data_IF_148196583852
#
_entry.id   IF_148196583852
#
_cell.length_a   1.000
_cell.length_b   1.000
_cell.length_c   1.000
_cell.angle_alpha   90.00
_cell.angle_beta   90.00
_cell.angle_gamma   90.00
#
_symmetry.space_group_name_H-M   'P 1'
#
loop_
_entity.id
_entity.type
_entity.pdbx_description
1 polymer ?
#
# COMPACT_ATOMS: atom_id res chain seq x y z
N UNK A 1 13.04 14.42 14.55
CA UNK A 1 11.47 14.91 14.73
C UNK A 1 11.64 14.42 16.50
N UNK A 2 10.55 15.25 16.91
CA UNK A 2 10.90 15.69 18.32
C UNK A 2 11.16 15.08 19.14
N UNK A 3 12.94 14.60 19.73
CA UNK A 3 13.20 13.53 20.57
C UNK A 3 12.15 13.92 21.99
N UNK A 4 11.97 12.56 22.14
CA UNK A 4 11.20 12.00 23.33
C UNK A 4 10.17 12.38 23.56
N UNK A 5 9.33 12.61 22.71
CA UNK A 5 7.75 13.08 22.88
C UNK A 5 7.21 11.92 21.38
N UNK A 6 6.83 10.82 22.25
CA UNK A 6 6.23 9.90 21.05
C UNK A 6 5.14 10.34 20.22
N UNK A 7 4.21 10.54 21.28
CA UNK A 7 3.23 11.34 20.77
C UNK A 7 3.03 12.06 19.65
N UNK A 8 3.86 13.00 19.74
CA UNK A 8 3.91 14.48 18.74
C UNK A 8 4.82 13.98 18.07
N UNK A 9 5.57 12.97 17.79
CA UNK A 9 5.86 12.60 16.34
C UNK A 9 5.05 11.50 15.59
N UNK A 10 4.06 11.27 16.01
CA UNK A 10 2.73 9.80 15.89
C UNK A 10 1.78 10.90 14.98
N UNK A 11 1.15 12.24 15.78
CA UNK A 11 0.67 12.96 15.24
C UNK A 11 0.98 13.73 13.75
N UNK A 12 2.37 13.89 14.03
CA UNK A 12 3.02 14.91 12.96
C UNK A 12 2.94 13.43 11.68
N UNK A 13 3.17 12.41 11.78
CA UNK A 13 3.73 11.31 10.69
C UNK A 13 2.21 11.00 10.01
N UNK A 14 1.20 10.85 11.26
CA UNK A 14 0.08 10.74 10.48
C UNK A 14 -1.08 11.78 9.84
N UNK A 15 -0.51 13.01 10.08
CA UNK A 15 -0.99 14.09 9.49
C UNK A 15 -0.51 14.33 8.41
N UNK A 16 1.11 14.31 7.98
CA UNK A 16 1.63 14.48 7.05
C UNK A 16 2.02 13.59 6.23
N UNK A 17 2.16 12.17 6.70
CA UNK A 17 2.07 11.34 5.64
C UNK A 17 0.77 10.97 4.96
N UNK A 18 -0.44 10.50 5.66
CA UNK A 18 -1.65 10.48 4.93
C UNK A 18 -2.20 11.79 3.83
N UNK A 19 -1.86 12.95 4.50
CA UNK A 19 -1.90 14.04 3.55
C UNK A 19 -0.95 13.79 2.36
N UNK A 20 0.14 13.47 2.20
CA UNK A 20 0.70 13.48 1.10
C UNK A 20 0.48 12.19 0.08
N UNK A 21 0.37 11.16 0.91
CA UNK A 21 -0.44 9.63 0.15
C UNK A 21 -1.45 9.87 -0.42
N UNK A 22 -2.92 10.96 0.57
CA UNK A 22 -3.79 10.79 -0.38
C UNK A 22 -3.63 12.09 -1.28
N UNK A 23 -2.65 13.06 -1.40
CA UNK A 23 -1.79 13.80 -2.71
C UNK A 23 -1.42 12.90 -3.80
N UNK A 24 -0.77 12.30 -3.55
CA UNK A 24 -0.16 11.10 -4.84
C UNK A 24 -1.18 10.31 -5.17
N UNK A 25 -2.69 10.19 -4.43
CA UNK A 25 -3.50 9.31 -5.24
C UNK A 25 -3.96 10.00 -5.90
N UNK A 26 -4.42 11.52 -5.37
CA UNK A 26 -5.34 12.47 -6.62
C UNK A 26 -4.80 12.99 -7.96
N UNK A 27 -3.21 12.80 -7.26
CA UNK A 27 -2.42 13.84 -8.42
C UNK A 27 -2.57 11.98 -9.88
N UNK A 28 -2.09 11.00 -9.32
CA UNK A 28 -2.24 9.82 -10.02
C UNK A 28 -3.50 9.69 -10.49
N UNK A 29 -4.57 9.63 -10.50
CA UNK A 29 -6.19 9.43 -10.95
C UNK A 29 -6.06 10.83 -11.35
N UNK A 30 -5.76 12.04 -11.28
CA UNK A 30 -5.82 13.12 -12.40
C UNK A 30 -5.62 13.32 -13.75
N UNK A 31 -3.91 12.47 -14.12
CA UNK A 31 -3.17 12.12 -14.74
C UNK A 31 -4.06 10.93 -15.87
N UNK A 32 -4.37 9.75 -15.07
CA UNK A 32 -4.79 8.92 -15.23
C UNK A 32 -6.61 9.16 -16.12
N UNK A 33 -7.49 10.22 -15.37
CA UNK A 33 -8.52 11.09 -16.16
C UNK A 33 -8.12 11.98 -17.33
N UNK A 34 -7.23 12.45 -17.69
CA UNK A 34 -6.44 13.26 -18.52
C UNK A 34 -6.34 12.59 -19.64
N UNK A 35 -5.71 11.14 -19.72
CA UNK A 35 -5.53 10.30 -20.83
C UNK A 35 -7.22 9.51 -20.93
N UNK A 36 -7.87 9.50 -20.04
CA UNK A 36 -9.41 9.22 -20.73
C UNK A 36 -9.86 10.60 -21.33
N UNK A 37 -9.18 12.00 -21.45
CA UNK A 37 -9.92 12.54 -21.88
C UNK A 37 -10.96 13.09 -21.41
N UNK A 38 -11.12 13.64 -20.37
CA UNK A 38 -11.81 14.02 -18.81
C UNK A 38 -11.59 15.77 -19.10
N UNK A 39 -12.62 16.31 -18.96
CA UNK A 39 -12.97 17.82 -18.23
C UNK A 39 -11.68 17.67 -17.23
N UNK A 40 -11.30 18.63 -17.18
CA UNK A 40 -10.39 18.53 -15.75
C UNK A 40 -11.00 18.89 -14.45
N UNK A 41 -11.53 20.10 -14.26
CA UNK A 41 -12.37 20.64 -13.19
C UNK A 41 -13.58 19.71 -12.73
N UNK A 42 -14.22 18.89 -13.87
CA UNK A 42 -15.32 17.86 -13.28
C UNK A 42 -14.87 17.10 -12.49
N UNK A 43 -13.59 16.25 -13.06
CA UNK A 43 -12.67 15.52 -12.26
C UNK A 43 -12.28 16.03 -11.10
N UNK A 44 -11.84 17.20 -10.65
CA UNK A 44 -11.14 17.77 -9.82
C UNK A 44 -12.64 17.80 -8.21
N UNK A 45 -13.92 17.97 -9.30
CA UNK A 45 -14.75 18.26 -8.14
C UNK A 45 -15.28 17.09 -7.76
N UNK A 46 -15.44 16.09 -8.60
CA UNK A 46 -16.15 14.49 -8.21
C UNK A 46 -15.05 13.89 -7.21
N UNK A 47 -13.44 14.03 -7.98
CA UNK A 47 -12.53 13.57 -6.19
C UNK A 47 -12.76 14.02 -4.95
N UNK A 48 -12.67 15.61 -4.70
CA UNK A 48 -12.99 16.25 -3.76
C UNK A 48 -14.40 15.58 -2.76
N UNK A 49 -15.37 15.80 -3.39
CA UNK A 49 -16.72 15.57 -3.21
C UNK A 49 -16.75 13.80 -2.34
N UNK A 50 -16.30 12.97 -3.34
CA UNK A 50 -15.78 11.44 -2.99
C UNK A 50 -14.95 11.53 -1.73
N UNK A 51 -14.09 12.06 -1.81
CA UNK A 51 -12.90 12.43 -0.41
C UNK A 51 -13.75 12.83 0.98
N UNK A 52 -14.61 13.96 0.68
CA UNK A 52 -15.26 14.14 1.88
C UNK A 52 -16.26 12.77 1.97
N UNK A 53 -16.89 12.30 0.99
CA UNK A 53 -17.67 11.49 1.47
C UNK A 53 -17.31 9.96 2.14
N UNK A 54 -16.37 9.78 1.39
CA UNK A 54 -15.61 8.93 1.84
C UNK A 54 -14.60 9.13 3.26
N UNK A 55 -14.53 10.29 3.70
CA UNK A 55 -13.76 10.55 4.94
C UNK A 55 -15.32 10.07 6.12
N UNK A 56 -16.22 10.88 5.71
CA UNK A 56 -17.15 10.72 6.73
C UNK A 56 -17.63 9.08 6.99
N UNK A 57 -17.62 8.24 6.28
CA UNK A 57 -17.93 7.07 5.93
C UNK A 57 -17.26 6.32 6.89
N UNK A 58 -15.94 6.45 6.66
CA UNK A 58 -14.51 5.83 7.40
C UNK A 58 -14.48 6.35 8.37
N UNK A 59 -15.40 7.76 8.94
CA UNK A 59 -15.04 7.98 10.39
C UNK A 59 -16.54 6.92 11.03
N UNK A 60 -17.44 7.14 10.29
CA UNK A 60 -18.99 6.28 10.94
C UNK A 60 -18.40 4.86 11.34
N UNK A 61 -17.68 4.23 10.12
CA UNK A 61 -17.39 3.26 10.35
C UNK A 61 -16.16 2.61 11.72
N UNK A 62 -15.44 3.94 11.98
CA UNK A 62 -14.47 3.82 13.24
C UNK A 62 -15.43 3.57 14.16
N UNK A 63 -16.05 4.59 14.37
CA UNK A 63 -16.78 4.85 15.60
C UNK A 63 -17.54 3.37 15.77
N UNK A 64 -18.05 2.85 15.20
CA UNK A 64 -18.71 1.28 14.83
C UNK A 64 -17.80 0.34 15.35
N UNK A 65 -17.16 0.29 14.79
CA UNK A 65 -16.30 -0.68 14.72
C UNK A 65 -15.39 -0.73 16.56
N UNK A 66 -14.95 0.53 17.01
CA UNK A 66 -14.28 0.82 18.06
C UNK A 66 -15.23 0.68 19.28
N UNK A 67 -16.53 0.95 19.12
CA UNK A 67 -17.67 0.57 20.31
C UNK A 67 -17.94 -0.75 20.49
N UNK A 68 -18.39 -1.09 19.34
CA UNK A 68 -18.78 -3.08 18.69
C UNK A 68 -17.55 -4.14 19.45
N UNK A 69 -16.45 -3.75 19.10
CA UNK A 69 -15.19 -4.74 19.13
C UNK A 69 -14.17 -4.22 20.07
N UNK A 70 -14.17 -2.94 20.99
CA UNK A 70 -13.17 -2.42 22.42
C UNK A 70 -12.82 -3.90 22.75
N UNK A 71 -13.28 -4.94 23.18
CA UNK A 71 -12.64 -6.07 23.45
C UNK A 71 -11.35 -6.82 22.81
N UNK A 72 -11.75 -6.76 21.39
CA UNK A 72 -11.11 -7.90 20.88
C UNK A 72 -9.78 -7.47 20.34
N UNK A 73 -9.85 -5.66 20.36
CA UNK A 73 -9.04 -4.91 19.51
C UNK A 73 -8.12 -5.11 20.30
N UNK A 74 -7.87 -5.39 21.65
CA UNK A 74 -7.03 -5.31 23.14
C UNK A 74 -6.42 -6.86 23.44
N UNK A 75 -7.20 -7.84 22.83
CA UNK A 75 -6.84 -8.90 22.48
C UNK A 75 -5.43 -9.39 22.12
N UNK A 76 -4.56 -10.21 22.66
CA UNK A 76 -2.51 -10.39 21.70
C UNK A 76 -3.25 -10.73 20.38
N UNK A 77 -4.27 -12.14 20.36
CA UNK A 77 -4.62 -12.82 19.18
C UNK A 77 -6.33 -11.89 18.94
N UNK A 78 -5.86 -10.91 17.82
CA UNK A 78 -7.33 -10.88 16.74
C UNK A 78 -7.32 -12.34 16.35
N UNK A 79 -8.83 -12.05 16.04
CA UNK A 79 -9.64 -12.93 15.10
C UNK A 79 -8.96 -13.08 13.49
N UNK A 80 -8.92 -13.95 12.87
CA UNK A 80 -8.35 -13.94 12.15
C UNK A 80 -9.23 -12.54 11.06
N UNK A 81 -10.38 -12.06 11.21
CA UNK A 81 -10.75 -10.99 10.65
C UNK A 81 -10.60 -9.59 11.15
N UNK A 82 -10.33 -9.22 12.26
CA UNK A 82 -10.27 -8.24 12.93
C UNK A 82 -8.82 -8.47 13.60
N UNK A 83 -7.75 -7.62 13.50
CA UNK A 83 -6.42 -8.04 13.90
C UNK A 83 -6.11 -6.59 14.73
N UNK A 84 -5.62 -6.09 15.45
CA UNK A 84 -4.69 -5.03 16.07
C UNK A 84 -3.25 -4.99 15.46
N UNK A 85 -2.68 -5.93 14.44
CA UNK A 85 -1.67 -5.53 14.09
C UNK A 85 -1.23 -4.24 13.68
N UNK A 86 -2.43 -3.35 12.65
CA UNK A 86 -1.94 -2.14 11.75
C UNK A 86 -1.63 -1.57 12.93
N UNK A 87 -2.36 -1.03 14.03
CA UNK A 87 -2.48 -0.42 15.21
C UNK A 87 -1.09 -0.84 15.79
N UNK A 88 -0.55 -1.78 16.39
CA UNK A 88 0.00 -2.13 17.07
C UNK A 88 1.57 -1.71 16.20
N UNK A 89 1.62 -1.79 14.96
CA UNK A 89 2.90 -1.29 13.70
C UNK A 89 2.77 0.01 13.95
N UNK A 90 1.68 1.07 13.62
CA UNK A 90 1.98 2.33 13.78
C UNK A 90 2.42 2.54 15.58
N UNK A 91 2.16 2.21 16.52
CA UNK A 91 2.39 2.11 18.02
C UNK A 91 3.74 2.43 18.19
N UNK A 92 4.68 0.89 17.44
CA UNK A 92 6.11 0.50 17.15
C UNK A 92 6.73 1.72 16.28
N UNK A 93 6.30 2.05 15.27
CA UNK A 93 6.61 3.18 14.83
C UNK A 93 6.70 4.13 15.23
N UNK A 94 5.48 4.50 16.01
CA UNK A 94 5.77 5.70 16.76
C UNK A 94 6.91 6.35 17.75
N UNK A 95 7.50 4.75 18.43
CA UNK A 95 8.51 4.88 19.57
C UNK A 95 9.72 4.75 18.96
N UNK A 96 9.49 3.70 17.55
CA UNK A 96 10.83 3.63 17.12
C UNK A 96 11.19 5.10 16.95
N UNK A 97 10.32 5.91 15.90
CA UNK A 97 11.35 7.59 15.43
C UNK A 97 11.31 8.35 16.56
N UNK A 98 10.51 7.75 17.70
CA UNK A 98 10.93 8.33 18.76
C UNK A 98 12.22 8.81 19.98
N UNK A 99 12.78 7.23 19.68
CA UNK A 99 14.30 6.61 20.03
C UNK A 99 15.19 6.75 18.82
N UNK A 100 14.87 7.01 17.54
CA UNK A 100 16.12 7.07 16.26
C UNK A 100 17.16 7.63 16.39
N UNK A 101 17.62 8.50 17.26
CA UNK A 101 18.93 9.25 17.63
C UNK A 101 19.94 7.41 18.56
N UNK A 102 18.72 6.67 19.22
CA UNK A 102 19.78 5.85 20.43
C UNK A 102 19.30 4.40 19.16
N UNK A 103 18.84 4.14 17.95
CA UNK A 103 18.14 3.04 17.64
C UNK A 103 19.15 3.00 16.51
N UNK A 104 19.37 4.38 15.45
CA UNK A 104 19.35 4.16 14.48
C UNK A 104 20.73 5.25 14.13
N UNK A 105 21.43 5.57 14.98
CA UNK A 105 23.24 5.90 15.23
C UNK A 105 23.81 4.57 14.69
N UNK A 106 25.16 5.10 13.95
CA UNK A 106 26.27 4.38 14.10
C UNK A 106 26.57 3.81 15.52
N UNK A 107 26.56 2.16 15.47
CA UNK A 107 27.16 1.43 16.81
C UNK A 107 25.96 1.00 17.42
N UNK A 108 24.76 1.36 17.15
CA UNK A 108 23.53 0.90 17.59
C UNK A 108 23.23 -0.30 16.74
N UNK A 109 21.94 -1.03 17.42
CA UNK A 109 21.34 -2.01 17.28
C UNK A 109 21.07 -2.62 15.97
N UNK A 110 20.19 -1.20 15.04
CA UNK A 110 19.54 -0.97 13.91
C UNK A 110 20.51 -0.39 12.84
N UNK A 111 21.88 -0.23 12.87
CA UNK A 111 22.87 0.35 12.02
C UNK A 111 22.32 -0.56 10.61
N UNK A 112 21.99 -1.71 10.43
CA UNK A 112 21.99 -2.06 9.46
C UNK A 112 21.01 -1.67 8.83
N UNK A 113 20.10 -1.11 9.30
CA UNK A 113 18.38 -0.36 8.64
C UNK A 113 18.61 0.73 8.19
N UNK A 114 19.65 1.71 8.55
CA UNK A 114 20.14 2.39 8.20
C UNK A 114 21.13 2.62 6.35
N UNK A 115 22.37 1.39 7.17
CA UNK A 115 22.76 0.73 5.62
C UNK A 115 21.71 0.33 4.97
N UNK A 116 21.16 -0.52 5.04
CA UNK A 116 19.97 -0.72 4.20
C UNK A 116 19.42 0.32 2.88
N UNK A 117 19.52 1.48 3.47
CA UNK A 117 19.10 2.61 2.53
C UNK A 117 20.30 2.80 1.67
N UNK A 118 21.38 2.68 1.69
CA UNK A 118 22.57 2.71 0.65
C UNK A 118 22.66 1.58 -0.19
N UNK A 119 22.37 0.58 0.59
CA UNK A 119 22.24 -0.67 -0.43
C UNK A 119 20.88 -0.99 -1.40
N UNK A 120 20.20 -0.15 -0.75
CA UNK A 120 18.95 -0.26 -1.62
C UNK A 120 19.06 0.76 -2.86
N UNK A 121 20.06 1.97 -2.43
CA UNK A 121 20.68 2.96 -3.79
C UNK A 121 21.41 2.24 -4.45
N UNK A 122 22.23 1.68 -4.10
CA UNK A 122 23.39 1.28 -4.57
C UNK A 122 23.04 -0.47 -5.53
N UNK A 123 22.41 -1.18 -4.95
CA UNK A 123 21.93 -2.10 -5.57
C UNK A 123 21.26 -2.16 -7.43
N UNK A 124 20.65 -1.64 -7.92
CA UNK A 124 20.01 -1.03 -9.14
C UNK A 124 21.31 -0.31 -9.68
N UNK A 125 22.63 0.04 -9.20
CA UNK A 125 23.68 0.79 -10.23
C UNK A 125 24.44 -0.36 -10.88
N UNK A 126 24.65 -1.76 -10.06
CA UNK A 126 25.36 -2.74 -10.73
C UNK A 126 24.54 -3.01 -12.04
N UNK A 127 23.09 -3.86 -12.04
CA UNK A 127 22.70 -4.08 -13.37
C UNK A 127 22.58 -3.23 -14.08
N UNK A 128 22.56 -1.56 -13.79
CA UNK A 128 22.29 -1.16 -14.97
C UNK A 128 23.53 -0.94 -15.46
N UNK A 129 24.61 -1.15 -14.87
CA UNK A 129 25.75 -1.02 -15.52
C UNK A 129 26.13 -2.76 -16.12
N UNK A 130 25.67 -3.77 -15.97
CA UNK A 130 25.54 -4.99 -16.32
C UNK A 130 24.67 -4.99 -17.50
N UNK A 131 23.67 -4.12 -17.70
CA UNK A 131 22.70 -4.47 -19.01
C UNK A 131 23.43 -3.52 -19.66
N UNK A 132 24.42 -2.60 -19.43
CA UNK A 132 24.90 -1.29 -20.57
C UNK A 132 26.46 -2.54 -21.24
N UNK A 133 27.12 -3.65 -20.37
CA UNK A 133 27.84 -4.31 -20.96
C UNK A 133 27.54 -5.41 -21.69
N UNK A 134 26.40 -5.98 -21.13
CA UNK A 134 25.92 -7.48 -21.59
C UNK A 134 24.76 -7.36 -23.10
N UNK A 135 24.66 -6.32 -23.18
CA UNK A 135 23.33 -5.84 -23.92
C UNK A 135 22.36 -6.53 -23.92
N UNK A 136 22.20 -7.63 -22.93
CA UNK A 136 21.26 -8.96 -22.94
C UNK A 136 19.61 -7.81 -22.49
N UNK A 137 18.67 -8.08 -23.82
CA UNK A 137 17.20 -7.74 -23.53
C UNK A 137 16.72 -8.38 -21.97
N UNK A 138 17.03 -9.17 -21.38
CA UNK A 138 16.40 -9.93 -20.62
C UNK A 138 16.36 -8.93 -19.09
N UNK A 139 18.11 -7.84 -18.93
CA UNK A 139 18.03 -7.42 -17.46
C UNK A 139 17.07 -6.00 -17.85
N UNK A 140 16.60 -5.76 -19.06
CA UNK A 140 15.83 -4.47 -19.32
C UNK A 140 14.43 -4.64 -18.74
N UNK A 141 14.24 -5.76 -18.92
CA UNK A 141 12.40 -6.49 -18.50
C UNK A 141 12.38 -6.43 -16.90
N UNK A 142 14.03 -6.99 -16.19
CA UNK A 142 13.63 -7.14 -14.71
C UNK A 142 13.85 -5.54 -14.17
N UNK A 143 12.61 -5.30 -13.84
CA UNK A 143 13.04 -4.16 -12.75
C UNK A 143 13.20 -4.86 -10.94
N UNK A 144 14.44 -5.13 -10.93
CA UNK A 144 14.85 -5.56 -9.38
C UNK A 144 14.45 -4.56 -8.58
N UNK A 145 14.66 -3.05 -8.56
CA UNK A 145 13.99 -2.31 -7.82
C UNK A 145 12.53 -2.81 -7.43
N UNK A 146 11.79 -2.61 -8.13
CA UNK A 146 10.05 -3.26 -7.92
C UNK A 146 10.21 -4.50 -7.25
N UNK A 147 11.00 -6.16 -7.81
CA UNK A 147 10.96 -6.72 -6.80
C UNK A 147 11.58 -6.56 -5.42
N UNK A 148 12.27 -5.86 -4.86
CA UNK A 148 13.05 -5.63 -3.57
C UNK A 148 12.16 -4.87 -2.86
N UNK A 149 11.38 -4.52 -3.64
CA UNK A 149 10.47 -3.00 -2.39
C UNK A 149 9.52 -4.72 -2.59
N UNK A 150 8.88 -5.36 -3.42
CA UNK A 150 7.93 -6.15 -3.23
C UNK A 150 7.81 -7.10 -2.00
N UNK A 151 9.49 -7.76 -2.33
CA UNK A 151 10.16 -8.49 -1.12
C UNK A 151 10.46 -7.99 0.19
N UNK A 152 10.98 -6.40 0.34
CA UNK A 152 10.62 -6.24 1.73
C UNK A 152 9.25 -5.84 1.97
N UNK A 153 7.75 -5.75 1.30
CA UNK A 153 6.94 -5.95 1.76
C UNK A 153 5.68 -7.08 1.62
N UNK A 154 6.26 -8.10 1.48
CA UNK A 154 5.91 -9.59 1.34
C UNK A 154 6.68 -10.14 2.71
N UNK A 155 7.58 -9.54 3.49
CA UNK A 155 7.84 -9.94 5.06
C UNK A 155 7.35 -9.56 5.97
N UNK A 156 5.92 -8.87 5.54
CA UNK A 156 5.20 -8.26 7.11
C UNK A 156 3.65 -8.33 6.42
N UNK A 157 3.09 -9.77 7.73
CA UNK A 157 1.98 -9.95 7.45
C UNK A 157 1.26 -11.08 7.19
N UNK A 158 -0.02 -11.81 7.06
CA UNK A 158 -0.86 -12.82 6.52
C UNK A 158 -0.64 -12.59 4.98
N UNK A 159 0.31 -13.77 4.55
CA UNK A 159 0.40 -13.99 3.18
C UNK A 159 -0.52 -14.41 2.71
N UNK A 160 -1.73 -14.81 2.91
CA UNK A 160 -3.01 -15.69 2.03
C UNK A 160 -3.32 -15.09 1.15
N UNK A 161 -3.36 -13.60 1.24
CA UNK A 161 -4.17 -13.02 0.34
C UNK A 161 -2.96 -12.59 -1.62
N UNK A 162 -1.88 -12.48 -0.83
CA UNK A 162 -0.93 -12.73 -2.09
C UNK A 162 -0.31 -13.55 -3.01
N UNK A 163 -0.63 -14.98 -2.44
CA UNK A 163 -0.89 -15.96 -3.64
C UNK A 163 -1.97 -15.66 -4.55
N UNK A 164 -3.27 -15.34 -4.32
CA UNK A 164 -4.24 -15.12 -4.78
C UNK A 164 -4.12 -14.30 -6.13
N UNK A 165 -3.23 -12.67 -5.54
CA UNK A 165 -2.75 -11.97 -6.25
C UNK A 165 -1.36 -12.53 -7.79
N UNK A 166 -0.63 -13.20 -7.25
CA UNK A 166 -0.03 -13.60 -8.15
C UNK A 166 -0.46 -14.50 -9.16
N UNK A 167 -1.50 -15.61 -8.66
CA UNK A 167 -2.38 -16.37 -9.57
C UNK A 167 -2.88 -15.43 -10.79
N UNK A 168 -3.44 -14.40 -10.07
CA UNK A 168 -4.96 -13.58 -11.23
C UNK A 168 -3.68 -12.56 -11.90
N UNK A 169 -2.86 -12.20 -11.33
CA UNK A 169 -1.90 -11.63 -12.27
C UNK A 169 -1.07 -12.06 -13.23
N UNK A 170 -0.73 -13.48 -12.94
CA UNK A 170 -0.36 -14.50 -13.92
C UNK A 170 -1.61 -14.67 -15.13
N UNK A 171 -2.51 -15.56 -14.72
CA UNK A 171 -3.62 -15.52 -15.46
C UNK A 171 -3.78 -14.40 -16.70
N UNK A 172 -3.94 -12.93 -15.75
CA UNK A 172 -4.65 -11.91 -16.99
C UNK A 172 -3.02 -11.58 -17.77
N UNK A 173 -1.85 -11.59 -17.15
CA UNK A 173 -0.75 -11.01 -17.86
C UNK A 173 -0.28 -11.41 -18.57
N UNK A 174 -0.01 -13.14 -18.30
CA UNK A 174 0.76 -14.04 -19.12
C UNK A 174 -0.21 -14.72 -20.22
N UNK A 175 -1.24 -15.31 -19.64
CA UNK A 175 -2.34 -16.19 -20.23
C UNK A 175 -3.27 -15.19 -21.32
N UNK A 176 -3.34 -14.24 -21.20
CA UNK A 176 -4.79 -13.45 -21.45
C UNK A 176 -4.05 -12.58 -22.67
N UNK A 177 -2.84 -12.05 -22.50
CA UNK A 177 -2.25 -11.51 -23.26
C UNK A 177 -1.33 -12.20 -24.01
N UNK A 178 -0.75 -13.45 -24.20
CA UNK A 178 -0.22 -13.98 -24.77
C UNK A 178 -1.66 -14.58 -25.57
N UNK A 179 -2.15 -15.18 -25.48
CA UNK A 179 -3.32 -16.01 -26.09
C UNK A 179 -4.46 -15.78 -26.80
N UNK A 180 -4.94 -14.28 -26.10
CA UNK A 180 -6.06 -13.21 -26.84
C UNK A 180 -6.36 -12.17 -26.57
N UNK A 181 -4.97 -11.87 -27.24
CA UNK A 181 -4.90 -10.01 -27.40
C UNK A 181 -6.33 -8.99 -27.41
N UNK A 182 -7.06 -9.73 -28.10
CA UNK A 182 -8.31 -8.29 -28.15
C UNK A 182 -9.37 -8.82 -27.41
N UNK A 183 -9.16 -9.54 -26.86
CA UNK A 183 -9.87 -9.35 -25.72
C UNK A 183 -9.62 -9.28 -24.65
N UNK A 184 -8.10 -9.12 -24.48
CA UNK A 184 -7.51 -8.68 -23.14
C UNK A 184 -7.70 -6.84 -23.42
N UNK A 185 -7.67 -6.14 -24.31
CA UNK A 185 -7.36 -5.00 -24.25
C UNK A 185 -9.53 -4.55 -24.49
N UNK A 186 -10.49 -4.88 -24.81
CA UNK A 186 -11.74 -4.71 -25.01
C UNK A 186 -12.16 -5.10 -23.34
N UNK A 187 -11.52 -6.25 -22.76
CA UNK A 187 -12.38 -6.76 -21.59
C UNK A 187 -12.05 -6.87 -19.93
N UNK A 188 -10.26 -6.92 -20.14
CA UNK A 188 -9.08 -6.48 -19.02
C UNK A 188 -9.89 -5.01 -18.02
N UNK A 189 -10.06 -4.35 -18.58
CA UNK A 189 -10.24 -2.61 -17.97
C UNK A 189 -11.63 -3.21 -16.90
N UNK A 190 -12.67 -3.74 -17.90
CA UNK A 190 -13.86 -3.93 -16.99
C UNK A 190 -14.08 -5.13 -16.15
N UNK A 191 -12.93 -6.22 -16.29
CA UNK A 191 -13.13 -7.00 -15.37
C UNK A 191 -12.07 -6.49 -13.95
N UNK A 192 -11.31 -5.81 -14.66
CA UNK A 192 -10.55 -5.42 -13.15
C UNK A 192 -11.07 -4.50 -12.32
N UNK A 193 -12.03 -3.53 -13.03
CA UNK A 193 -13.26 -2.68 -12.34
C UNK A 193 -14.18 -3.31 -11.93
N UNK A 194 -14.58 -4.65 -12.39
CA UNK A 194 -15.82 -5.31 -11.86
C UNK A 194 -15.07 -6.44 -10.36
N UNK A 195 -14.21 -6.59 -10.65
CA UNK A 195 -13.28 -7.30 -9.30
C UNK A 195 -12.72 -6.62 -8.17
N UNK A 196 -12.35 -4.85 -8.12
CA UNK A 196 -12.23 -4.19 -7.17
C UNK A 196 -13.48 -3.48 -6.76
N UNK A 197 -14.60 -3.87 -7.56
CA UNK A 197 -15.85 -3.07 -6.84
C UNK A 197 -16.62 -4.16 -6.11
N UNK A 198 -16.34 -5.23 -6.59
CA UNK A 198 -16.89 -6.87 -6.39
C UNK A 198 -16.06 -7.22 -4.82
N UNK A 199 -14.74 -6.70 -4.92
CA UNK A 199 -14.57 -6.78 -3.37
C UNK A 199 -14.68 -5.94 -2.53
N UNK A 200 -14.75 -4.78 -2.20
CA UNK A 200 -15.25 -3.55 -2.18
C UNK A 200 -16.60 -3.76 -1.31
N UNK A 201 -17.87 -4.63 -2.00
CA UNK A 201 -19.00 -5.13 -2.04
C UNK A 201 -19.04 -6.08 -0.88
N UNK A 202 -18.15 -6.94 -1.14
CA UNK A 202 -17.76 -8.21 -0.14
C UNK A 202 -17.12 -7.71 1.19
N UNK A 203 -16.25 -6.55 1.37
CA UNK A 203 -15.78 -6.08 2.29
C UNK A 203 -16.80 -5.41 3.59
N UNK A 204 -17.81 -4.52 2.52
CA UNK A 204 -18.42 -4.10 3.19
C UNK A 204 -19.54 -5.36 3.83
N UNK A 205 -20.32 -6.31 2.99
CA UNK A 205 -21.34 -7.35 3.72
C UNK A 205 -20.40 -7.90 4.74
N UNK A 206 -19.38 -7.82 5.00
CA UNK A 206 -18.73 -8.62 6.02
C UNK A 206 -18.82 -8.25 6.72
N UNK A 207 -18.25 -6.65 6.97
CA UNK A 207 -17.71 -5.80 8.04
C UNK A 207 -19.58 -5.57 8.17
N UNK A 208 -20.33 -5.70 8.12
CA UNK A 208 -22.11 -6.13 8.77
C UNK A 208 -22.28 -7.24 8.81
N UNK A 209 -21.90 -7.78 8.26
CA UNK A 209 -22.90 -9.66 8.97
C UNK A 209 -21.40 -10.47 9.95
N UNK A 210 -20.37 -9.51 10.33
CA UNK A 210 -19.45 -9.68 11.41
C UNK A 210 -20.04 -9.27 12.65
N UNK A 211 -20.68 -7.97 12.84
CA UNK A 211 -21.56 -6.86 13.69
C UNK A 211 -22.59 -7.80 14.19
N UNK A 212 -23.01 -8.75 14.07
CA UNK A 212 -24.71 -9.54 14.45
C UNK A 212 -23.93 -10.77 15.09
#
# INVERSE_FOLDING_TARGET
MFPGKPLANFYFTCYTYNALKQGQLLAKDLKLAQYAHLPPKCTFLVQIVGCVVGALFNWVMMVSIVENQAPLLTAIQGSNIWSGQNIQQFNTLAIAWSMADKLFSVGARYEWMTLSFLFGFVVPLPFWLAHRYTGWKVFSYLNFSIILYYMGNLFVGVNSSMTSFFIVGFIAQFWLRKYRPQFFVKYNYLVSAALDGGTQVLVFILTFAVKI
#
